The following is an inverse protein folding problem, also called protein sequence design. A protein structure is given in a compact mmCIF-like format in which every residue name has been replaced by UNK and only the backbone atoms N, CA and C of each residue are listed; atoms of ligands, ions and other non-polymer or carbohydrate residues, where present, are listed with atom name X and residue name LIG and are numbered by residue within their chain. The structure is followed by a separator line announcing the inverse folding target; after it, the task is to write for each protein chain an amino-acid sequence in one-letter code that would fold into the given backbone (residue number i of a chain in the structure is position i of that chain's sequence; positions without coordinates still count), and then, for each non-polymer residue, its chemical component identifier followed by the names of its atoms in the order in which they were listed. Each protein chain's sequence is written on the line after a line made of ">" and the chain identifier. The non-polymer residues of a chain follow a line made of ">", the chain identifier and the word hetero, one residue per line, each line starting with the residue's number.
data_IF_378317160945
#
_entry.id   IF_378317160945
#
_cell.length_a   1.000
_cell.length_b   1.000
_cell.length_c   1.000
_cell.angle_alpha   90.00
_cell.angle_beta   90.00
_cell.angle_gamma   90.00
#
_symmetry.space_group_name_H-M   'P 1'
#
loop_
_entity.id
_entity.type
_entity.pdbx_description
1 polymer ?
#
# COMPACT_ATOMS: atom_id res chain seq x y z
N UNK A 1 14.55 -9.88 2.77
CA UNK A 1 13.08 -8.89 1.43
C UNK A 1 13.86 -7.48 1.49
N UNK A 2 13.72 -7.09 0.10
CA UNK A 2 13.72 -5.80 -0.03
C UNK A 2 12.34 -5.24 -0.73
N UNK A 3 12.36 -4.09 0.06
CA UNK A 3 11.49 -3.29 -0.78
C UNK A 3 10.89 -2.86 -2.26
N UNK A 4 12.07 -3.15 -3.14
CA UNK A 4 11.95 -3.61 -4.74
C UNK A 4 10.81 -4.59 -4.82
N UNK A 5 11.46 -5.59 -4.07
CA UNK A 5 10.29 -7.32 -4.18
C UNK A 5 8.68 -6.79 -3.95
N UNK A 6 8.63 -5.72 -3.89
CA UNK A 6 7.23 -5.23 -3.37
C UNK A 6 6.61 -4.65 -4.94
N UNK A 7 7.03 -3.71 -5.36
CA UNK A 7 7.10 -2.88 -6.29
C UNK A 7 6.33 -3.59 -7.43
N UNK A 8 6.93 -4.57 -7.61
CA UNK A 8 6.71 -5.19 -9.07
C UNK A 8 5.40 -5.90 -9.22
N UNK A 9 4.67 -6.44 -8.21
CA UNK A 9 3.40 -6.98 -7.38
C UNK A 9 2.25 -6.07 -7.38
N UNK A 10 2.76 -4.92 -7.19
CA UNK A 10 1.72 -3.39 -6.51
C UNK A 10 1.69 -3.13 -8.43
N UNK A 11 2.73 -2.82 -9.01
CA UNK A 11 3.02 -2.38 -10.38
C UNK A 11 1.83 -3.37 -10.98
N UNK A 12 2.10 -4.29 -11.18
CA UNK A 12 1.25 -5.04 -12.34
C UNK A 12 -0.31 -4.91 -11.70
N UNK A 13 -0.63 -5.54 -10.39
CA UNK A 13 -1.68 -5.17 -10.03
C UNK A 13 -2.79 -4.03 -10.39
N UNK A 14 -2.10 -2.89 -10.31
CA UNK A 14 -2.56 -1.57 -10.55
C UNK A 14 -2.54 -1.21 -12.08
N UNK A 15 -1.59 -2.04 -12.83
CA UNK A 15 -1.88 -1.63 -14.33
C UNK A 15 -2.57 -2.85 -14.80
N UNK A 16 -3.10 -3.80 -14.52
CA UNK A 16 -4.34 -5.17 -14.60
C UNK A 16 -5.32 -3.89 -14.04
N UNK A 17 -5.48 -2.87 -13.28
CA UNK A 17 -6.86 -2.17 -13.23
C UNK A 17 -7.20 -1.04 -14.60
N UNK A 18 -5.53 -1.05 -15.16
CA UNK A 18 -5.83 0.44 -15.87
C UNK A 18 -4.93 1.30 -15.31
N UNK A 19 -4.55 1.79 -14.33
CA UNK A 19 -3.63 2.73 -14.47
C UNK A 19 -2.42 2.66 -15.02
N UNK A 20 -1.57 3.98 -15.50
CA UNK A 20 -0.55 3.84 -15.67
C UNK A 20 0.18 4.47 -13.96
N UNK A 21 1.23 3.14 -13.87
CA UNK A 21 2.21 3.22 -12.63
C UNK A 21 3.57 4.05 -12.82
N UNK A 22 3.90 5.20 -11.98
CA UNK A 22 5.12 5.83 -12.56
C UNK A 22 5.66 5.19 -10.44
N UNK A 23 6.71 4.92 -10.82
CA UNK A 23 7.74 4.75 -9.66
C UNK A 23 8.61 6.09 -8.75
N UNK A 24 8.87 5.94 -7.66
CA UNK A 24 9.47 7.21 -7.14
C UNK A 24 9.46 8.59 -7.31
N UNK A 25 8.24 8.99 -7.37
CA UNK A 25 7.71 10.47 -8.25
C UNK A 25 7.60 10.98 -7.02
N UNK A 26 8.73 11.88 -6.32
CA UNK A 26 9.00 12.42 -5.06
C UNK A 26 9.28 11.63 -4.38
N UNK A 27 8.89 11.81 -3.25
CA UNK A 27 8.85 11.13 -1.72
C UNK A 27 8.14 9.79 -1.80
N UNK A 28 7.31 9.77 -2.79
CA UNK A 28 6.38 8.26 -2.86
C UNK A 28 6.88 7.58 -3.52
N UNK A 29 6.77 6.18 -3.03
CA UNK A 29 7.02 4.82 -4.06
C UNK A 29 6.26 4.45 -4.82
N UNK A 30 4.76 4.53 -5.22
CA UNK A 30 4.01 4.15 -6.30
C UNK A 30 3.34 5.06 -6.11
N UNK A 31 3.29 5.64 -7.59
CA UNK A 31 1.95 6.65 -8.02
C UNK A 31 1.80 6.31 -8.95
N UNK A 32 -0.12 5.59 -9.04
CA UNK A 32 -1.25 4.77 -10.27
C UNK A 32 -2.54 6.29 -10.29
N UNK A 33 -1.84 6.68 -11.80
CA UNK A 33 -2.95 7.45 -12.37
C UNK A 33 -3.37 7.15 -13.51
N UNK A 34 -4.74 7.54 -13.47
CA UNK A 34 -6.21 6.80 -14.49
C UNK A 34 -6.67 8.48 -14.76
N UNK A 35 -6.89 8.45 -16.13
CA UNK A 35 -8.06 9.66 -16.64
C UNK A 35 -9.15 10.01 -16.07
N UNK A 36 -9.44 11.15 -15.55
CA UNK A 36 -10.04 11.80 -15.03
C UNK A 36 -10.95 11.07 -13.77
N UNK A 37 -9.35 10.62 -12.62
CA UNK A 37 -9.47 9.93 -11.62
C UNK A 37 -8.65 10.57 -10.33
N UNK A 38 -9.02 10.58 -9.24
CA UNK A 38 -7.23 10.88 -8.26
C UNK A 38 -6.05 10.23 -8.03
N UNK A 39 -4.90 10.20 -8.06
CA UNK A 39 -3.88 9.12 -8.11
C UNK A 39 -4.30 8.31 -6.99
N UNK A 40 -3.52 7.22 -7.15
CA UNK A 40 -3.52 6.06 -6.29
C UNK A 40 -2.02 6.10 -5.67
N UNK A 41 -1.97 6.12 -4.61
CA UNK A 41 -0.58 6.44 -3.57
C UNK A 41 0.02 5.09 -2.78
N UNK A 42 1.14 4.40 -3.20
CA UNK A 42 1.07 3.21 -2.27
C UNK A 42 2.11 3.32 -1.78
N UNK A 43 2.57 3.06 -0.59
CA UNK A 43 3.57 3.55 0.33
C UNK A 43 4.13 2.03 0.57
N UNK A 44 5.29 1.38 0.40
CA UNK A 44 6.09 -0.10 0.15
C UNK A 44 7.23 0.04 1.48
N UNK A 45 6.83 -0.85 2.73
CA UNK A 45 7.93 -1.06 3.41
C UNK A 45 7.78 -2.56 3.88
N UNK A 46 9.02 -3.37 4.13
CA UNK A 46 9.22 -4.85 4.68
C UNK A 46 8.61 -5.28 6.08
N UNK A 47 8.04 -3.95 6.47
CA UNK A 47 6.58 -4.48 7.60
C UNK A 47 6.24 -3.53 7.94
N UNK A 48 5.10 -3.78 8.87
CA UNK A 48 3.97 -2.23 9.58
C UNK A 48 4.87 -1.86 10.12
N UNK A 49 5.07 -0.14 10.37
CA UNK A 49 5.72 0.77 10.77
C UNK A 49 5.06 1.97 11.34
N UNK A 50 5.90 2.90 12.46
CA UNK A 50 4.81 4.06 12.36
C UNK A 50 5.82 5.19 11.25
N UNK A 51 6.77 4.64 11.03
CA UNK A 51 7.57 5.33 9.87
C UNK A 51 6.84 5.31 8.59
N UNK A 52 5.88 4.26 8.02
CA UNK A 52 5.36 3.68 7.00
C UNK A 52 4.03 4.67 7.10
N UNK A 53 3.32 4.53 8.13
CA UNK A 53 2.18 5.18 8.38
C UNK A 53 2.32 7.14 8.52
N UNK A 54 3.14 7.43 8.60
CA UNK A 54 3.36 8.56 8.85
C UNK A 54 3.96 9.14 7.36
N UNK A 55 4.47 8.50 6.53
CA UNK A 55 4.80 8.41 5.08
C UNK A 55 3.32 8.69 4.31
N UNK A 56 2.27 7.47 5.16
CA UNK A 56 1.28 7.68 4.04
C UNK A 56 0.32 8.42 4.44
N UNK A 57 -0.01 9.11 6.04
CA UNK A 57 -0.49 10.44 6.06
C UNK A 57 0.11 11.54 5.49
N UNK A 58 1.52 11.77 5.42
CA UNK A 58 1.76 12.84 4.48
C UNK A 58 1.43 12.60 3.13
N UNK A 59 0.73 11.95 1.93
CA UNK A 59 0.47 11.72 1.42
C UNK A 59 -0.95 12.11 0.87
N UNK A 60 -1.92 11.66 2.09
CA UNK A 60 -3.24 12.19 2.10
C UNK A 60 -3.01 13.81 1.55
N UNK A 61 -1.94 14.31 2.05
CA UNK A 61 -2.32 15.82 1.22
C UNK A 61 -2.36 15.96 -0.36
N UNK A 62 -2.13 14.59 -0.64
CA UNK A 62 -2.11 14.87 -2.76
C UNK A 62 -3.23 14.13 -2.97
N UNK A 63 -4.10 13.51 -2.30
CA UNK A 63 -5.39 12.25 -3.09
C UNK A 63 -5.80 11.33 -1.20
N UNK A 64 -6.72 11.24 -1.22
CA UNK A 64 -7.47 10.37 -0.07
C UNK A 64 -7.12 8.80 -0.49
N UNK A 65 -6.84 8.39 -1.83
CA UNK A 65 -6.59 7.06 -2.24
C UNK A 65 -5.20 6.10 -2.08
N UNK A 66 -4.77 6.09 -0.81
CA UNK A 66 -3.58 6.24 -0.25
C UNK A 66 -3.61 4.58 0.73
N UNK A 67 -2.82 3.82 0.24
CA UNK A 67 -2.54 2.28 0.61
C UNK A 67 -1.29 2.70 1.66
N UNK A 68 -1.10 1.10 2.48
CA UNK A 68 0.08 0.98 2.67
C UNK A 68 0.39 -0.39 2.12
N UNK A 69 1.54 -1.03 1.92
CA UNK A 69 2.04 -1.97 1.43
C UNK A 69 2.96 -3.11 2.12
N UNK A 70 3.22 -4.28 2.88
CA UNK A 70 4.09 -4.93 3.08
C UNK A 70 4.29 -6.20 2.87
N UNK A 71 4.71 -6.99 2.59
CA UNK A 71 5.10 -9.18 2.66
C UNK A 71 3.84 -9.38 3.54
N UNK A 72 3.17 -10.17 3.34
CA UNK A 72 2.51 -11.20 3.64
C UNK A 72 2.93 -12.22 4.91
N UNK A 73 3.43 -12.13 6.01
CA UNK A 73 3.68 -12.48 6.90
C UNK A 73 3.03 -13.63 7.11
N UNK A 74 3.15 -14.81 8.04
CA UNK A 74 2.85 -16.08 8.32
C UNK A 74 2.31 -16.54 9.66
N UNK A 75 1.55 -16.84 10.09
CA UNK A 75 1.15 -17.17 11.95
C UNK A 75 0.12 -16.00 12.19
N UNK A 76 0.04 -16.61 13.44
CA UNK A 76 -0.69 -15.42 14.80
C UNK A 76 0.00 -14.12 14.85
N UNK A 77 1.16 -14.39 14.84
CA UNK A 77 1.88 -12.88 15.16
C UNK A 77 1.52 -11.69 14.00
N UNK A 78 1.82 -12.23 12.92
CA UNK A 78 1.54 -11.56 11.47
C UNK A 78 -0.01 -11.01 11.32
N UNK A 79 -1.15 -12.22 11.68
CA UNK A 79 -2.68 -11.93 11.88
C UNK A 79 -3.05 -11.13 12.76
N UNK A 80 -1.91 -10.91 13.78
CA UNK A 80 -2.32 -9.55 14.94
C UNK A 80 -2.05 -8.42 14.38
N UNK A 81 -1.00 -8.39 14.00
CA UNK A 81 -0.69 -7.29 13.68
C UNK A 81 -1.33 -6.40 12.66
N UNK A 82 -1.71 -7.55 12.14
CA UNK A 82 -2.64 -6.85 10.06
C UNK A 82 -3.66 -6.60 11.19
N UNK A 83 -4.51 -7.53 11.84
CA UNK A 83 -5.57 -6.50 12.48
C UNK A 83 -5.71 -5.31 13.36
N UNK A 84 -4.43 -5.02 14.08
CA UNK A 84 -4.07 -4.04 14.81
C UNK A 84 -3.72 -3.11 13.63
N UNK A 85 -3.30 -3.11 12.39
CA UNK A 85 -3.11 -2.23 11.77
C UNK A 85 -4.41 -1.52 10.97
N UNK A 86 -5.06 -2.51 10.34
CA UNK A 86 -6.54 -2.55 9.89
C UNK A 86 -6.86 -1.46 11.00
N UNK A 87 -7.13 -1.68 12.15
CA UNK A 87 -7.88 -0.67 13.26
C UNK A 87 -7.44 0.87 12.88
N UNK A 88 -6.44 0.97 12.91
CA UNK A 88 -5.68 1.69 13.03
C UNK A 88 -5.83 2.48 11.58
N UNK A 89 -5.65 2.63 10.45
CA UNK A 89 -5.41 2.73 8.84
C UNK A 89 -6.47 2.97 9.02
N UNK A 90 -7.70 2.51 9.15
CA UNK A 90 -9.41 2.76 9.32
C UNK A 90 -9.50 4.16 9.75
N UNK A 91 -9.32 4.31 10.77
CA UNK A 91 -9.27 5.78 12.13
C UNK A 91 -8.58 6.54 10.90
N UNK A 92 -7.72 6.22 10.25
CA UNK A 92 -7.06 7.68 9.47
C UNK A 92 -7.35 7.67 8.13
N UNK A 93 -8.47 6.68 7.56
CA UNK A 93 -8.58 6.78 6.25
C UNK A 93 -7.81 6.05 5.00
N UNK A 94 -6.53 5.88 5.67
CA UNK A 94 -5.75 4.42 5.02
C UNK A 94 -6.17 3.12 4.25
N UNK A 95 -5.83 2.73 2.96
CA UNK A 95 -5.61 1.40 2.49
C UNK A 95 -4.70 0.50 3.15
N UNK A 96 -4.66 -0.69 3.29
CA UNK A 96 -4.11 -1.43 3.38
C UNK A 96 -4.13 -2.49 2.68
N UNK A 97 -2.60 -3.39 2.38
CA UNK A 97 -2.62 -4.11 1.26
C UNK A 97 -1.48 -4.87 1.77
N UNK A 98 -1.31 -6.39 1.33
CA UNK A 98 -0.21 -7.31 1.60
C UNK A 98 0.00 -7.58 0.55
N UNK A 99 1.36 -8.14 -0.14
CA UNK A 99 1.88 -8.54 -0.87
C UNK A 99 2.39 -10.20 -1.07
N UNK A 100 1.89 -11.55 -1.04
CA UNK A 100 2.48 -12.85 -1.35
C UNK A 100 3.69 -13.10 -2.18
N UNK A 101 5.23 -12.69 -1.71
CA UNK A 101 5.96 -12.55 -2.59
C UNK A 101 6.23 -13.90 -3.10
N UNK A 102 5.78 -15.28 -2.84
CA UNK A 102 6.22 -16.28 -3.52
C UNK A 102 5.23 -16.65 -5.16
N UNK A 103 3.93 -15.91 -5.03
CA UNK A 103 3.23 -15.78 -6.37
C UNK A 103 3.13 -14.22 -6.95
N UNK A 104 3.45 -13.33 -5.84
CA UNK A 104 3.76 -11.68 -6.52
C UNK A 104 1.80 -11.44 -6.25
N UNK A 105 0.92 -12.20 -5.45
CA UNK A 105 -0.61 -11.99 -5.05
C UNK A 105 -0.33 -11.03 -4.23
N UNK A 106 -1.43 -9.68 -4.76
CA UNK A 106 -1.77 -8.77 -3.91
C UNK A 106 -2.91 -8.96 -3.23
N UNK A 107 -2.89 -8.69 -2.16
CA UNK A 107 -3.96 -8.90 -1.05
C UNK A 107 -4.51 -7.45 -0.67
N UNK A 108 -5.89 -6.95 -0.82
CA UNK A 108 -6.53 -5.64 -0.14
C UNK A 108 -7.27 -6.20 0.86
N UNK A 109 -6.68 -5.45 1.69
CA UNK A 109 -7.25 -5.89 3.15
C UNK A 109 -8.69 -4.96 3.67
N UNK A 110 -8.51 -3.58 3.00
CA UNK A 110 -8.98 -2.16 3.19
C UNK A 110 -8.55 -1.30 2.53
N UNK A 111 -9.84 -1.15 1.88
CA UNK A 111 -9.57 0.24 0.93
C UNK A 111 -9.55 1.74 1.71
N UNK A 112 -9.10 2.79 1.39
CA UNK A 112 -8.75 4.29 1.89
C UNK A 112 -10.17 4.82 2.04
N UNK A 113 -10.50 5.60 3.29
CA UNK A 113 -12.02 6.43 2.99
C UNK A 113 -12.49 5.98 4.65
N UNK A 114 -13.55 6.99 4.61
CA UNK A 114 -14.18 7.08 6.04
C UNK A 114 -14.96 5.30 6.36
#
# INVERSE_FOLDING_TARGET
>A
MRETELYAPVKAFLEGQGYEVKAEVGPADVVACRDGEPPVIVELKTGFSLALIHQAIARQAITDAVYVAVPRGKGRPFLAALKSMKTLCRRLGLGVVTVRTTDGIVEVHLDPGP
#
